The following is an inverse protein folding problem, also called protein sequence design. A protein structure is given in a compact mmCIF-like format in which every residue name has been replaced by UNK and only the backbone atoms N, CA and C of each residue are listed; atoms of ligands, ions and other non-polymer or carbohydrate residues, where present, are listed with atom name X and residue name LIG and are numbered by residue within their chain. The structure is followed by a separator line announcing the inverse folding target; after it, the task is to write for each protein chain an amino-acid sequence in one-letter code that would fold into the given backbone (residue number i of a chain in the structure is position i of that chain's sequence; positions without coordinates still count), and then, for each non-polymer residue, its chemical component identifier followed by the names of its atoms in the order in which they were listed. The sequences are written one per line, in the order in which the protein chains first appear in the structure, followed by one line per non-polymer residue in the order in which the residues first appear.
data_IF_559112401599
#
_entry.id   IF_559112401599
#
_cell.length_a   1.000
_cell.length_b   1.000
_cell.length_c   1.000
_cell.angle_alpha   90.00
_cell.angle_beta   90.00
_cell.angle_gamma   90.00
#
_symmetry.space_group_name_H-M   'P 1'
#
loop_
_entity.id
_entity.type
_entity.pdbx_description
1 polymer ?
#
# COMPACT_ATOMS: atom_id res chain seq x y z
N UNK A 1 11.60 12.77 17.14
CA UNK A 1 11.75 11.70 17.65
C UNK A 1 10.59 10.83 16.60
N UNK A 2 9.88 10.67 15.90
CA UNK A 2 8.81 9.59 15.77
C UNK A 2 9.01 8.43 15.08
N UNK A 3 8.48 7.47 16.27
CA UNK A 3 9.00 6.16 16.60
C UNK A 3 7.25 5.65 16.59
N UNK A 4 7.29 4.90 15.12
CA UNK A 4 5.98 4.18 14.97
C UNK A 4 6.18 3.24 14.03
N UNK A 5 7.00 2.14 14.73
CA UNK A 5 7.41 0.86 13.76
C UNK A 5 5.98 -0.02 14.25
N UNK A 6 4.96 0.68 12.81
CA UNK A 6 4.11 -0.12 12.48
C UNK A 6 4.00 -0.78 10.95
N UNK A 7 4.60 -1.90 10.85
CA UNK A 7 5.48 -2.30 9.65
C UNK A 7 3.92 -1.47 8.14
N UNK A 8 4.56 -0.61 7.91
CA UNK A 8 4.34 0.25 6.67
C UNK A 8 3.46 -0.76 5.87
N UNK A 9 1.94 -0.66 5.58
CA UNK A 9 0.81 -0.95 4.73
C UNK A 9 2.11 -1.18 3.29
N UNK A 10 3.02 -0.24 2.81
CA UNK A 10 3.38 -0.01 1.41
C UNK A 10 4.74 -1.22 1.83
N UNK A 11 5.48 -1.55 3.27
CA UNK A 11 6.46 -2.28 3.35
C UNK A 11 6.32 -3.95 3.44
N UNK A 12 5.03 -4.13 3.76
CA UNK A 12 4.33 -5.51 3.87
C UNK A 12 4.02 -5.52 2.39
N UNK A 13 3.24 -4.75 1.62
CA UNK A 13 3.06 -5.25 0.16
C UNK A 13 4.69 -5.66 -0.46
N UNK A 14 5.43 -4.96 -0.36
CA UNK A 14 7.02 -5.37 -0.94
C UNK A 14 7.57 -6.28 -0.38
N UNK A 15 6.99 -6.51 0.65
CA UNK A 15 7.68 -8.27 1.55
C UNK A 15 6.92 -9.45 0.85
N UNK A 16 5.56 -9.14 0.29
CA UNK A 16 4.32 -10.48 -0.41
C UNK A 16 4.91 -10.25 -1.60
N UNK A 17 5.21 -9.42 -2.37
CA UNK A 17 5.37 -9.32 -3.96
C UNK A 17 7.54 -9.53 -3.96
N UNK A 18 7.77 -9.83 -3.12
CA UNK A 18 9.44 -10.52 -3.00
C UNK A 18 10.57 -9.54 -3.33
N UNK A 19 9.92 -7.97 -2.91
CA UNK A 19 11.15 -7.10 -3.38
C UNK A 19 9.89 -5.41 -3.82
N UNK A 20 10.90 -4.38 -4.00
CA UNK A 20 10.72 -3.20 -4.30
C UNK A 20 10.55 -3.91 -5.82
N UNK A 21 11.74 -3.95 -6.59
CA UNK A 21 11.23 -4.79 -7.93
C UNK A 21 10.48 -5.30 -8.20
N UNK A 22 9.59 -6.55 -7.89
CA UNK A 22 8.90 -7.23 -8.05
C UNK A 22 7.47 -6.88 -7.58
N UNK A 23 7.34 -5.89 -6.78
CA UNK A 23 6.33 -4.86 -6.81
C UNK A 23 6.24 -4.24 -7.92
N UNK A 24 7.06 -3.66 -8.23
CA UNK A 24 7.26 -2.39 -9.06
C UNK A 24 6.56 -3.12 -10.26
N UNK A 25 7.24 -4.03 -10.64
CA UNK A 25 7.05 -4.98 -11.99
C UNK A 25 5.11 -5.72 -12.12
N UNK A 26 4.77 -5.90 -10.93
CA UNK A 26 3.63 -6.17 -10.69
C UNK A 26 2.49 -5.44 -11.11
N UNK A 27 2.67 -4.18 -10.61
CA UNK A 27 1.67 -2.85 -10.56
C UNK A 27 2.19 -2.05 -11.99
N UNK A 28 3.21 -2.07 -12.64
CA UNK A 28 3.29 -1.63 -14.16
C UNK A 28 4.20 -0.06 -13.16
N UNK A 29 4.82 -0.46 -12.71
CA UNK A 29 5.84 1.27 -12.00
C UNK A 29 7.53 0.91 -12.03
N UNK A 30 7.91 1.89 -11.97
CA UNK A 30 9.21 1.95 -11.42
C UNK A 30 9.47 1.59 -10.12
N UNK A 31 10.68 0.51 -9.69
CA UNK A 31 11.43 0.83 -8.53
C UNK A 31 11.55 1.83 -7.59
N UNK A 32 12.02 2.95 -8.29
CA UNK A 32 12.00 4.25 -7.66
C UNK A 32 10.42 4.89 -7.22
N UNK A 33 9.99 4.69 -7.94
CA UNK A 33 8.52 5.01 -7.35
C UNK A 33 8.21 4.49 -5.71
N UNK A 34 8.16 3.02 -5.71
CA UNK A 34 7.72 2.18 -4.67
C UNK A 34 9.02 2.60 -3.76
N UNK A 35 10.62 2.79 -3.86
CA UNK A 35 10.98 3.45 -2.57
C UNK A 35 10.80 5.03 -2.17
N UNK A 36 10.03 5.57 -3.16
CA UNK A 36 9.72 7.06 -2.59
C UNK A 36 7.96 6.82 -1.85
N UNK A 37 7.38 5.57 -1.94
CA UNK A 37 6.36 5.40 -1.37
C UNK A 37 6.73 4.81 0.32
N UNK A 38 7.77 4.05 0.46
CA UNK A 38 8.37 3.56 1.79
C UNK A 38 9.40 4.65 2.22
N UNK A 39 9.90 5.65 1.46
CA UNK A 39 10.03 6.93 2.35
C UNK A 39 9.46 8.02 3.10
N UNK A 40 7.86 7.46 2.52
CA UNK A 40 6.97 8.44 2.35
C UNK A 40 7.55 9.93 1.84
N UNK A 41 7.98 9.60 0.57
CA UNK A 41 8.02 11.07 -0.47
C UNK A 41 7.07 11.71 -1.33
N UNK A 42 6.48 10.36 -1.14
CA UNK A 42 5.40 10.37 -2.56
C UNK A 42 4.14 9.48 -1.62
N UNK A 43 3.05 10.09 -2.00
CA UNK A 43 1.49 8.97 -1.31
C UNK A 43 1.72 8.69 -2.58
N UNK A 44 0.93 7.11 -2.56
CA UNK A 44 0.03 6.06 -3.54
C UNK A 44 -0.54 7.05 -4.24
N UNK A 45 -1.05 6.85 -5.51
CA UNK A 45 -2.55 6.94 -6.14
C UNK A 45 -2.98 5.94 -5.68
N UNK A 46 -4.51 6.51 -5.86
CA UNK A 46 -5.45 5.61 -5.93
C UNK A 46 -5.52 4.40 -6.74
N UNK A 47 -5.29 4.84 -7.91
CA UNK A 47 -5.01 3.69 -8.71
C UNK A 47 -4.05 2.44 -8.72
N UNK A 48 -3.23 3.11 -7.64
CA UNK A 48 -1.84 2.33 -7.63
C UNK A 48 -2.24 1.36 -6.07
N UNK A 49 -2.80 2.18 -5.27
CA UNK A 49 -3.48 1.50 -3.89
C UNK A 49 -4.69 0.49 -4.48
N UNK A 50 -5.03 0.42 -5.20
CA UNK A 50 -6.23 -0.98 -6.33
C UNK A 50 -4.96 -1.97 -6.53
N UNK A 51 -3.92 -1.19 -7.57
CA UNK A 51 -3.22 -2.14 -8.19
C UNK A 51 -2.67 -3.38 -7.28
N UNK A 52 -1.79 -2.10 -6.10
CA UNK A 52 -1.29 -3.13 -4.92
C UNK A 52 -2.02 -3.67 -3.95
N UNK A 53 -3.56 -3.63 -4.15
CA UNK A 53 -3.88 -4.69 -3.35
C UNK A 53 -4.35 -5.78 -4.07
N UNK A 54 -4.54 -5.81 -5.55
CA UNK A 54 -4.63 -7.01 -6.79
C UNK A 54 -3.68 -7.41 -6.79
N UNK A 55 -2.24 -6.66 -6.42
CA UNK A 55 -0.91 -7.69 -6.29
C UNK A 55 -0.75 -8.51 -4.75
N UNK A 56 -0.70 -8.16 -4.39
CA UNK A 56 -0.66 -8.50 -2.85
C UNK A 56 -2.23 -9.81 -2.67
N UNK A 57 -2.89 -10.04 -3.13
CA UNK A 57 -4.22 -10.92 -3.18
C UNK A 57 -5.27 -10.64 -1.96
N UNK A 58 -4.96 -9.22 -1.73
CA UNK A 58 -5.86 -8.71 -0.43
C UNK A 58 -5.11 -8.57 0.62
N UNK A 59 -4.00 -8.80 0.76
CA UNK A 59 -3.68 -9.13 2.37
C UNK A 59 -2.97 -7.30 2.73
N UNK A 60 -2.81 -6.09 1.79
CA UNK A 60 -2.47 -5.13 1.72
C UNK A 60 -4.15 -4.33 1.16
N UNK A 61 -4.56 -3.44 1.96
CA UNK A 61 -5.95 -3.15 1.35
C UNK A 61 -6.29 -1.71 0.68
N UNK A 62 -6.54 -1.12 -0.02
CA UNK A 62 -6.50 0.07 -0.41
C UNK A 62 -6.59 1.48 0.34
N UNK A 63 -7.65 1.04 1.36
CA UNK A 63 -7.96 1.64 2.70
C UNK A 63 -6.70 1.90 3.27
N UNK A 64 -5.53 1.01 3.93
CA UNK A 64 -4.86 1.12 4.41
C UNK A 64 -3.84 1.87 3.88
N UNK A 65 -3.64 1.62 2.62
CA UNK A 65 -2.66 2.71 2.02
C UNK A 65 -3.30 4.22 1.83
N UNK A 66 -3.81 4.06 1.74
CA UNK A 66 -4.94 5.65 1.43
C UNK A 66 -6.14 5.98 2.33
N UNK A 67 -5.94 6.10 3.71
CA UNK A 67 -6.91 6.45 4.71
C UNK A 67 -7.40 8.04 4.93
N UNK A 68 -6.12 8.74 3.99
CA UNK A 68 -7.19 10.10 3.47
C UNK A 68 -8.29 9.97 2.61
N UNK A 69 -8.37 9.05 2.15
CA UNK A 69 -9.85 8.42 1.03
C UNK A 69 -10.92 7.92 1.41
N UNK A 70 -11.60 7.67 3.18
CA UNK A 70 -12.79 6.88 3.43
C UNK A 70 -13.90 6.70 2.66
N UNK A 71 -14.04 7.83 1.79
CA UNK A 71 -15.22 7.60 0.94
C UNK A 71 -15.36 6.34 -0.65
N UNK A 72 -14.04 6.43 -0.84
CA UNK A 72 -12.91 5.98 -2.05
C UNK A 72 -12.86 4.48 -1.72
N UNK A 73 -12.41 4.50 -0.50
CA UNK A 73 -11.79 3.21 0.19
C UNK A 73 -12.07 2.75 1.47
N UNK A 74 -13.16 2.57 1.97
CA UNK A 74 -13.97 2.17 2.71
C UNK A 74 -13.26 1.33 3.63
N UNK A 75 -12.96 1.60 4.81
CA UNK A 75 -12.51 0.38 5.88
C UNK A 75 -13.66 -0.59 5.93
N UNK A 76 -13.45 -2.12 5.74
CA UNK A 76 -14.56 -3.07 6.25
C UNK A 76 -15.03 -2.94 7.43
N UNK A 77 -16.57 -2.75 7.29
CA UNK A 77 -17.19 -2.77 7.93
C UNK A 77 -17.27 -3.97 9.24
N UNK A 78 -16.19 -3.23 10.43
CA UNK A 78 -16.51 -4.21 11.28
C UNK A 78 -18.34 -4.82 11.38
N UNK A 79 -18.28 -5.62 11.52
CA UNK A 79 -19.97 -5.86 11.81
C UNK A 79 -20.08 -5.12 13.65
N UNK A 80 -21.01 -4.55 13.26
CA UNK A 80 -21.55 -3.87 14.91
C UNK A 80 -21.98 -5.36 15.15
N UNK A 81 -21.35 -6.34 16.20
CA UNK A 81 -22.18 -7.18 16.54
C UNK A 81 -22.46 -6.44 18.04
#
# INVERSE_FOLDING_TARGET
MKEKSYVSPIYRAVSIAGGQTALARQIGVTQGAVWKWLRGLKRVSPEHAVAITEATNGAVQAHELRPDLPKVFPPPEVPHE
#
